data_IF_072538778115
#
_entry.id   IF_072538778115
#
_cell.length_a   1.000
_cell.length_b   1.000
_cell.length_c   1.000
_cell.angle_alpha   90.00
_cell.angle_beta   90.00
_cell.angle_gamma   90.00
#
_symmetry.space_group_name_H-M   'P 1'
#
loop_
_entity.id
_entity.type
_entity.pdbx_description
1 polymer ?
#
# COMPACT_ATOMS: atom_id res chain seq x y z
N UNK A 1 -11.11 6.12 17.11
CA UNK A 1 -11.78 5.84 15.88
C UNK A 1 -10.58 5.70 15.43
N UNK A 2 -11.67 4.45 14.11
CA UNK A 2 -10.89 3.89 13.22
C UNK A 2 -10.75 4.91 11.66
N UNK A 3 -9.71 4.88 11.14
CA UNK A 3 -9.65 5.46 9.39
C UNK A 3 -10.30 4.71 9.03
N UNK A 4 -11.08 3.57 8.82
CA UNK A 4 -11.82 3.42 7.89
C UNK A 4 -13.57 3.97 8.51
N UNK A 5 -13.73 3.88 9.27
CA UNK A 5 -14.46 4.74 10.15
C UNK A 5 -15.17 6.27 9.46
N UNK A 6 -13.92 6.81 9.74
CA UNK A 6 -13.94 8.87 9.53
C UNK A 6 -14.02 8.08 7.78
N UNK A 7 -13.17 7.44 6.83
CA UNK A 7 -13.41 7.52 5.69
C UNK A 7 -15.13 7.35 4.59
N UNK A 8 -15.67 6.68 5.61
CA UNK A 8 -17.05 6.47 5.70
C UNK A 8 -17.76 7.91 5.16
N UNK A 9 -17.65 8.53 5.98
CA UNK A 9 -18.33 10.10 6.01
C UNK A 9 -17.74 11.08 5.54
N UNK A 10 -16.24 11.48 5.33
CA UNK A 10 -15.00 12.17 5.03
C UNK A 10 -13.84 11.41 4.31
N UNK A 11 -13.40 12.37 3.42
CA UNK A 11 -12.31 11.87 2.73
C UNK A 11 -10.74 11.61 3.34
N UNK A 12 -10.26 10.53 4.15
CA UNK A 12 -9.18 10.36 4.87
C UNK A 12 -8.23 9.63 3.61
N UNK A 13 -7.42 10.50 3.83
CA UNK A 13 -5.70 10.33 3.59
C UNK A 13 -4.58 9.63 4.45
N UNK A 14 -4.31 8.50 4.47
CA UNK A 14 -2.89 8.15 5.40
C UNK A 14 -1.85 7.92 5.01
N UNK A 15 -0.58 8.50 5.31
CA UNK A 15 0.93 7.96 4.91
C UNK A 15 1.01 6.88 5.97
N UNK A 16 1.24 5.82 5.39
CA UNK A 16 1.60 4.41 6.66
C UNK A 16 2.69 3.71 5.86
N UNK A 17 3.65 3.06 6.85
CA UNK A 17 4.58 1.93 6.32
C UNK A 17 3.90 0.62 7.00
N UNK A 18 3.01 0.43 7.87
CA UNK A 18 2.18 -0.63 8.23
C UNK A 18 1.52 -1.31 7.40
N UNK A 19 1.25 -2.46 6.80
CA UNK A 19 0.45 -3.20 5.99
C UNK A 19 -0.91 -3.33 6.43
N UNK A 20 -0.97 -3.57 7.76
CA UNK A 20 -2.61 -3.65 8.29
C UNK A 20 -3.35 -2.06 7.63
N UNK A 21 -2.69 -1.10 8.10
CA UNK A 21 -3.15 0.38 7.85
C UNK A 21 -3.24 0.16 6.22
N UNK A 22 -2.65 0.05 5.48
CA UNK A 22 -2.40 0.01 4.07
C UNK A 22 -3.68 -0.52 3.31
N UNK A 23 -3.73 -1.88 3.93
CA UNK A 23 -4.58 -3.08 3.27
C UNK A 23 -6.25 -2.43 3.30
N UNK A 24 -6.25 -1.55 4.80
CA UNK A 24 -7.84 -0.86 5.13
C UNK A 24 -8.09 0.09 4.08
N UNK A 25 -7.57 0.67 3.58
CA UNK A 25 -7.61 1.43 2.29
C UNK A 25 -8.43 1.34 1.55
N UNK A 26 -9.72 2.16 1.01
CA UNK A 26 -10.14 1.86 -0.39
C UNK A 26 -9.28 1.98 -1.85
N UNK A 27 -8.41 3.13 -1.23
CA UNK A 27 -7.77 3.28 -2.68
C UNK A 27 -6.20 3.09 -2.39
N UNK A 28 -4.86 2.72 -2.64
CA UNK A 28 -4.17 2.55 -2.52
C UNK A 28 -2.75 2.96 -3.64
N UNK A 29 -2.34 4.15 -3.08
CA UNK A 29 -1.26 5.13 -3.99
C UNK A 29 0.33 4.26 -3.48
N UNK A 30 1.21 4.24 -4.32
CA UNK A 30 2.16 3.78 -3.97
C UNK A 30 3.53 4.74 -4.54
N UNK A 31 3.76 5.55 -3.50
CA UNK A 31 5.22 6.81 -3.50
C UNK A 31 6.21 5.58 -3.63
N UNK A 32 7.16 6.62 -4.76
CA UNK A 32 8.21 5.91 -5.34
C UNK A 32 9.45 7.05 -5.43
N UNK A 33 10.45 7.08 -4.71
CA UNK A 33 11.39 7.94 -5.52
C UNK A 33 12.30 7.06 -6.03
N UNK A 34 13.13 7.78 -7.50
CA UNK A 34 13.77 7.17 -8.19
C UNK A 34 14.44 8.42 -8.69
N UNK A 35 15.69 8.20 -9.53
CA UNK A 35 16.71 8.46 -9.69
C UNK A 35 16.33 9.34 -11.24
N UNK A 36 16.50 10.37 -11.48
CA UNK A 36 15.75 11.15 -12.93
C UNK A 36 16.61 10.84 -13.67
N UNK A 37 16.69 10.43 -15.17
CA UNK A 37 17.70 9.59 -16.02
C UNK A 37 18.58 11.22 -16.30
N UNK A 38 19.71 11.27 -16.07
CA UNK A 38 20.83 12.22 -16.62
C UNK A 38 21.09 13.57 -16.24
N UNK A 39 20.13 13.81 -14.47
CA UNK A 39 20.04 14.58 -13.82
C UNK A 39 20.92 13.69 -12.17
N UNK A 40 21.01 14.76 -11.27
CA UNK A 40 21.47 14.30 -9.98
C UNK A 40 20.56 14.30 -9.03
N UNK A 41 19.53 14.51 -9.42
CA UNK A 41 18.03 14.53 -8.29
C UNK A 41 17.01 13.43 -8.37
N UNK A 42 16.34 13.26 -7.33
CA UNK A 42 15.38 12.08 -7.40
C UNK A 42 14.16 13.00 -7.61
N UNK A 43 13.43 11.97 -8.58
CA UNK A 43 11.91 12.30 -8.83
C UNK A 43 11.04 11.16 -7.95
N UNK A 44 9.60 11.98 -7.35
CA UNK A 44 8.69 10.92 -6.50
C UNK A 44 7.52 11.01 -7.55
N UNK A 45 7.41 9.60 -7.84
CA UNK A 45 5.93 9.47 -8.46
C UNK A 45 5.22 8.88 -7.64
N UNK A 46 3.63 8.45 -7.65
CA UNK A 46 2.72 8.58 -7.41
C UNK A 46 1.86 7.55 -8.27
N UNK A 47 1.51 6.15 -7.75
CA UNK A 47 0.68 5.63 -8.72
C UNK A 47 -0.19 4.97 -8.09
N UNK A 48 -1.77 4.98 -8.54
CA UNK A 48 -2.61 3.98 -8.09
C UNK A 48 -2.47 2.83 -8.47
N UNK A 49 -2.59 1.78 -7.19
CA UNK A 49 -2.39 0.27 -7.33
C UNK A 49 -3.63 -0.02 -7.74
N UNK A 50 -3.89 -1.34 -8.70
CA UNK A 50 -5.47 -2.43 -8.40
C UNK A 50 -4.84 -3.50 -7.79
N UNK A 51 -6.19 -4.07 -7.40
CA UNK A 51 -6.24 -5.04 -6.53
C UNK A 51 -4.84 -5.96 -6.69
N UNK A 52 -4.57 -6.42 -7.85
CA UNK A 52 -3.01 -7.64 -7.87
C UNK A 52 -1.86 -6.69 -7.23
N UNK A 53 -1.73 -5.76 -7.99
CA UNK A 53 -0.58 -5.06 -7.90
C UNK A 53 -0.68 -4.21 -6.30
N UNK A 54 -1.58 -4.24 -5.51
CA UNK A 54 -1.77 -3.83 -4.19
C UNK A 54 -1.57 -4.64 -3.00
N UNK A 55 -2.01 -6.62 -3.59
CA UNK A 55 -1.57 -7.53 -2.90
C UNK A 55 0.10 -7.24 -3.03
N UNK A 56 0.41 -7.37 -4.00
CA UNK A 56 2.01 -7.60 -4.01
C UNK A 56 2.74 -6.39 -3.17
N UNK A 57 1.98 -5.26 -2.97
CA UNK A 57 2.66 -4.33 -2.19
C UNK A 57 2.90 -3.96 -0.62
N UNK A 58 1.52 -4.73 -0.24
CA UNK A 58 1.54 -5.24 1.11
C UNK A 58 2.62 -6.43 1.13
N UNK A 59 2.41 -7.13 0.60
CA UNK A 59 3.49 -8.36 0.85
C UNK A 59 4.99 -7.92 0.86
N UNK A 60 4.99 -7.09 0.00
CA UNK A 60 6.53 -6.58 -0.17
C UNK A 60 6.65 -5.30 1.84
N UNK A 61 5.72 -5.00 2.13
CA UNK A 61 5.46 -4.55 3.66
C UNK A 61 5.45 -5.30 4.80
N UNK A 62 5.13 -6.52 4.00
CA UNK A 62 5.31 -7.50 5.25
C UNK A 62 6.67 -8.45 5.40
N UNK A 63 7.12 -8.75 4.20
CA UNK A 63 8.38 -9.49 3.85
C UNK A 63 9.47 -8.18 3.96
N UNK A 64 9.79 -7.26 4.03
CA UNK A 64 10.59 -6.61 3.60
C UNK A 64 11.35 -6.89 2.00
N UNK A 65 12.60 -7.38 2.00
CA UNK A 65 13.30 -7.16 0.38
C UNK A 65 12.63 -7.95 -0.36
N UNK A 66 12.73 -9.09 -0.12
CA UNK A 66 11.81 -10.17 -1.15
C UNK A 66 10.55 -10.65 -0.40
N UNK A 67 9.94 -11.01 -1.76
CA UNK A 67 8.27 -10.95 -1.17
C UNK A 67 8.20 -12.86 -1.74
N UNK A 68 7.56 -13.70 -0.63
CA UNK A 68 7.50 -14.68 -0.57
C UNK A 68 6.10 -15.28 -0.72
N UNK A 69 5.65 -16.28 -1.01
CA UNK A 69 4.78 -16.61 -0.90
C UNK A 69 3.65 -16.96 0.49
N UNK A 70 4.45 -16.89 0.99
CA UNK A 70 3.83 -17.22 2.91
C UNK A 70 3.82 -15.31 2.94
N UNK A 71 4.01 -14.17 2.39
CA UNK A 71 3.48 -12.99 2.51
C UNK A 71 2.30 -12.62 1.81
N UNK A 72 2.64 -12.75 0.31
CA UNK A 72 1.45 -13.03 -0.72
C UNK A 72 0.19 -13.49 0.32
N UNK A 73 -0.19 -14.50 0.83
CA UNK A 73 -1.18 -15.48 1.36
C UNK A 73 -1.60 -14.14 2.69
N UNK A 74 -0.65 -13.81 3.48
CA UNK A 74 -0.71 -12.48 4.17
C UNK A 74 -1.38 -11.71 3.73
N UNK A 75 -1.17 -11.13 2.58
CA UNK A 75 -1.81 -9.63 2.41
C UNK A 75 -2.66 -9.65 1.68
N UNK A 76 -3.15 -11.54 1.18
CA UNK A 76 -4.08 -11.37 0.81
C UNK A 76 -5.33 -11.83 2.16
N UNK A 77 -4.85 -12.02 2.73
CA UNK A 77 -6.15 -12.21 3.85
C UNK A 77 -6.11 -10.41 4.57
N UNK A 78 -5.21 -9.77 4.79
CA UNK A 78 -5.55 -8.31 5.39
C UNK A 78 -6.31 -8.08 4.34
N UNK A 79 -6.09 -8.03 3.10
CA UNK A 79 -7.06 -7.42 1.96
C UNK A 79 -8.40 -7.58 2.23
N UNK A 80 -8.60 -9.41 2.44
CA UNK A 80 -9.60 -9.62 2.58
C UNK A 80 -10.55 -9.21 3.92
N UNK A 81 -9.61 -9.00 5.14
CA UNK A 81 -10.37 -8.73 6.24
C UNK A 81 -10.63 -7.08 5.98
N UNK A 82 -9.91 -6.26 5.69
CA UNK A 82 -10.62 -4.32 5.04
C UNK A 82 -11.93 -5.03 4.24
N UNK A 83 -12.22 -5.76 3.75
CA UNK A 83 -13.99 -5.77 2.75
C UNK A 83 -14.91 -6.72 4.24
N UNK A 84 -14.35 -7.29 4.97
CA UNK A 84 -15.29 -7.65 5.89
C UNK A 84 -16.20 -6.49 6.71
#
# INVERSE_FOLDING_TARGET
MCIRDSAATVQVVAVTHAPQVAARAETHFLIAKAPVKGASRVATRVSSLPVDERREEIARMLAGATVTDEARAAAARLLQGADA
#
